data_IF_978696797821
#
_entry.id   IF_978696797821
#
_cell.length_a   1.000
_cell.length_b   1.000
_cell.length_c   1.000
_cell.angle_alpha   90.00
_cell.angle_beta   90.00
_cell.angle_gamma   90.00
#
_symmetry.space_group_name_H-M   'P 1'
#
loop_
_entity.id
_entity.type
_entity.pdbx_description
1 polymer ?
#
# COMPACT_ATOMS: atom_id res chain seq x y z
N UNK A 1 43.09 14.12 -15.97
CA UNK A 1 43.15 12.65 -16.53
C UNK A 1 42.64 12.32 -17.76
N UNK A 2 44.09 12.49 -18.79
CA UNK A 2 43.92 11.78 -19.85
C UNK A 2 43.93 10.20 -20.09
N UNK A 3 43.24 9.65 -20.89
CA UNK A 3 43.99 8.47 -21.65
C UNK A 3 44.18 8.68 -23.10
N UNK A 4 45.26 8.28 -23.59
CA UNK A 4 45.66 8.37 -25.13
C UNK A 4 45.36 6.97 -25.63
N UNK A 5 45.41 7.03 -26.98
CA UNK A 5 45.75 6.55 -28.07
C UNK A 5 45.68 4.82 -28.04
N UNK A 6 44.92 3.99 -29.17
CA UNK A 6 45.94 3.36 -30.12
C UNK A 6 44.95 3.19 -31.32
N UNK A 7 45.45 3.39 -32.44
CA UNK A 7 45.05 3.14 -33.95
C UNK A 7 45.85 1.94 -34.25
N UNK A 8 45.87 0.59 -34.65
CA UNK A 8 46.28 -0.30 -35.14
C UNK A 8 46.57 -0.33 -36.79
N UNK A 9 47.92 -0.68 -37.21
CA UNK A 9 47.85 -0.31 -38.62
C UNK A 9 47.28 -1.85 -39.58
N UNK A 10 47.44 -1.15 -40.91
CA UNK A 10 47.59 -2.79 -41.56
C UNK A 10 47.57 -3.99 -41.83
N UNK A 11 47.20 -4.64 -42.70
CA UNK A 11 47.61 -5.87 -43.12
C UNK A 11 47.26 -5.33 -44.56
N UNK A 12 48.19 -6.23 -45.86
CA UNK A 12 48.39 -6.18 -47.34
C UNK A 12 47.67 -7.70 -47.43
N UNK A 13 46.88 -7.23 -49.01
CA UNK A 13 46.28 -7.99 -49.72
C UNK A 13 47.40 -8.36 -50.82
N UNK A 14 48.21 -9.28 -50.91
CA UNK A 14 48.89 -9.75 -51.69
C UNK A 14 48.22 -10.34 -53.26
N UNK A 15 49.04 -9.66 -54.16
CA UNK A 15 49.04 -10.20 -55.69
C UNK A 15 49.50 -11.42 -55.97
N UNK A 16 48.75 -12.75 -56.52
CA UNK A 16 49.47 -14.02 -56.77
C UNK A 16 48.86 -13.72 -58.60
N UNK A 17 50.21 -13.45 -59.61
CA UNK A 17 49.72 -13.98 -61.17
C UNK A 17 50.34 -15.33 -61.50
N UNK A 18 49.62 -16.41 -62.16
CA UNK A 18 49.67 -16.93 -62.75
C UNK A 18 48.44 -17.98 -63.48
N UNK A 19 48.15 -18.17 -64.39
CA UNK A 19 48.59 -17.88 -65.89
C UNK A 19 47.72 -19.15 -66.61
N UNK A 20 47.56 -18.72 -67.96
CA UNK A 20 47.08 -19.63 -68.92
C UNK A 20 45.98 -20.93 -69.16
N UNK A 21 45.07 -21.27 -69.86
CA UNK A 21 44.97 -21.66 -71.14
C UNK A 21 43.85 -21.19 -71.94
N UNK A 22 43.92 -21.53 -73.17
CA UNK A 22 43.10 -22.08 -74.39
C UNK A 22 41.99 -22.55 -74.34
N UNK A 23 40.72 -21.83 -74.88
CA UNK A 23 39.96 -21.98 -75.93
C UNK A 23 38.80 -21.53 -76.52
N UNK A 24 38.88 -20.78 -77.34
CA UNK A 24 37.64 -20.39 -78.50
C UNK A 24 36.19 -21.34 -78.08
N UNK A 25 35.62 -20.77 -77.53
CA UNK A 25 34.12 -19.97 -78.73
C UNK A 25 33.39 -18.77 -78.73
N UNK A 26 32.95 -18.04 -79.65
CA UNK A 26 32.63 -16.77 -79.11
C UNK A 26 30.82 -17.40 -79.02
N UNK A 27 30.51 -16.42 -77.98
CA UNK A 27 28.79 -15.59 -77.52
C UNK A 27 29.35 -14.19 -77.56
N UNK A 28 29.38 -13.43 -78.38
CA UNK A 28 29.02 -11.99 -78.05
C UNK A 28 27.92 -11.61 -77.32
N UNK A 29 27.64 -12.23 -76.21
CA UNK A 29 27.18 -11.64 -75.08
C UNK A 29 27.48 -10.09 -75.18
N UNK A 30 27.17 -8.99 -74.93
CA UNK A 30 27.24 -7.78 -75.24
C UNK A 30 27.03 -7.87 -73.04
N UNK A 31 27.71 -7.94 -72.54
CA UNK A 31 27.89 -7.86 -71.31
C UNK A 31 28.30 -6.30 -70.88
N UNK A 32 27.26 -5.54 -71.14
CA UNK A 32 27.32 -4.06 -70.46
C UNK A 32 27.64 -4.48 -69.04
N UNK A 33 28.88 -4.23 -68.75
CA UNK A 33 29.26 -4.32 -67.10
C UNK A 33 28.80 -3.06 -66.52
N UNK A 34 27.48 -3.51 -66.06
CA UNK A 34 26.54 -2.56 -65.18
C UNK A 34 27.83 -2.05 -64.06
N UNK A 35 28.28 -0.50 -64.47
CA UNK A 35 29.22 -0.20 -63.18
C UNK A 35 28.22 0.10 -61.94
N UNK A 36 29.44 -0.52 -61.14
CA UNK A 36 28.29 -0.18 -59.27
C UNK A 36 28.69 0.84 -59.39
N UNK A 37 27.53 1.54 -58.98
CA UNK A 37 28.44 2.99 -58.24
C UNK A 37 27.45 2.86 -56.95
N UNK A 38 28.55 3.31 -55.93
CA UNK A 38 27.89 3.56 -54.00
C UNK A 38 26.93 5.26 -54.65
N UNK A 39 26.39 4.97 -53.36
CA UNK A 39 26.00 6.06 -52.97
C UNK A 39 26.38 7.42 -52.73
N UNK A 40 26.25 8.23 -53.44
CA UNK A 40 26.80 9.68 -52.87
C UNK A 40 26.00 10.72 -53.09
N UNK A 41 25.89 11.45 -51.18
CA UNK A 41 25.32 11.93 -50.87
C UNK A 41 25.65 13.49 -50.50
N UNK A 42 25.07 14.81 -50.36
CA UNK A 42 25.31 16.12 -50.10
C UNK A 42 25.93 16.03 -48.44
N UNK A 43 26.71 16.93 -48.48
CA UNK A 43 26.31 18.00 -47.40
C UNK A 43 25.30 17.70 -46.79
N UNK A 44 25.36 18.04 -45.17
CA UNK A 44 24.45 17.78 -44.26
C UNK A 44 23.60 19.71 -44.08
N UNK A 45 22.88 19.83 -44.54
CA UNK A 45 22.43 21.40 -44.24
C UNK A 45 22.20 21.96 -42.87
N UNK A 46 21.65 22.96 -42.82
CA UNK A 46 21.74 23.62 -41.44
C UNK A 46 20.56 22.91 -40.73
N UNK A 47 21.05 21.95 -39.14
CA UNK A 47 19.77 22.31 -38.34
C UNK A 47 18.52 23.15 -38.41
N UNK A 48 16.95 22.72 -38.33
CA UNK A 48 15.79 23.77 -38.09
C UNK A 48 15.65 23.85 -36.56
N UNK A 49 14.64 25.01 -36.68
CA UNK A 49 14.99 25.65 -35.19
C UNK A 49 13.97 23.82 -34.25
N UNK A 50 14.28 24.09 -33.11
CA UNK A 50 13.82 23.20 -32.04
C UNK A 50 12.40 23.22 -32.17
N UNK A 51 12.05 21.96 -32.21
CA UNK A 51 10.35 21.54 -32.81
C UNK A 51 9.91 21.34 -31.53
N UNK A 52 8.95 21.78 -30.22
CA UNK A 52 8.42 21.48 -28.95
C UNK A 52 7.49 19.95 -29.25
N UNK A 53 7.14 19.98 -29.99
CA UNK A 53 6.60 18.54 -29.61
C UNK A 53 7.17 17.48 -29.92
N UNK A 54 8.99 17.49 -30.47
CA UNK A 54 9.42 16.30 -30.37
C UNK A 54 10.90 16.79 -29.40
N UNK A 55 10.67 17.87 -28.95
CA UNK A 55 12.28 17.95 -28.19
C UNK A 55 13.41 17.68 -28.92
N UNK A 56 13.48 18.25 -30.77
CA UNK A 56 14.58 17.50 -31.65
C UNK A 56 14.53 18.47 -32.60
N UNK A 57 16.04 18.65 -32.50
CA UNK A 57 16.45 19.68 -34.11
C UNK A 57 16.49 18.61 -35.29
N UNK A 58 16.29 18.96 -36.59
CA UNK A 58 16.13 17.74 -37.33
C UNK A 58 17.28 18.38 -38.39
N UNK A 59 18.38 18.23 -39.30
CA UNK A 59 19.19 18.67 -40.45
C UNK A 59 19.01 17.40 -41.48
N UNK A 60 19.13 17.80 -42.65
CA UNK A 60 18.15 16.94 -43.73
C UNK A 60 19.69 16.93 -45.01
N UNK A 61 20.19 16.03 -45.41
CA UNK A 61 20.70 15.53 -46.99
C UNK A 61 20.49 15.12 -48.12
N UNK A 62 20.64 14.71 -49.34
CA UNK A 62 19.78 14.88 -50.54
C UNK A 62 21.09 13.22 -51.12
N UNK A 63 20.46 12.58 -51.88
CA UNK A 63 21.28 12.29 -52.71
C UNK A 63 21.60 12.92 -54.24
N UNK A 64 22.90 12.81 -54.59
CA UNK A 64 23.54 13.39 -55.59
C UNK A 64 24.00 12.62 -57.16
N UNK A 65 24.05 11.25 -55.97
CA UNK A 65 24.24 9.97 -56.75
C UNK A 65 23.73 8.77 -56.37
N UNK A 66 22.68 8.10 -56.84
CA UNK A 66 22.03 6.78 -56.51
C UNK A 66 22.16 6.11 -56.58
N UNK A 67 22.47 4.68 -55.70
CA UNK A 67 23.12 3.62 -56.03
C UNK A 67 22.79 2.77 -57.20
N UNK A 68 23.88 2.39 -57.71
CA UNK A 68 23.21 1.30 -59.14
C UNK A 68 24.38 -0.11 -58.81
N UNK A 69 23.67 -1.72 -59.16
CA UNK A 69 24.33 -2.51 -58.78
C UNK A 69 24.67 -2.67 -57.81
N UNK A 70 25.76 -3.43 -57.38
CA UNK A 70 26.21 -4.02 -56.37
C UNK A 70 26.75 -2.45 -55.04
N UNK A 71 26.68 -1.50 -56.09
CA UNK A 71 26.80 -0.59 -54.99
C UNK A 71 26.53 -0.46 -53.42
N UNK A 72 27.32 0.83 -52.61
CA UNK A 72 26.42 0.76 -50.78
C UNK A 72 25.21 1.46 -51.09
N UNK A 73 24.69 1.10 -50.11
CA UNK A 73 23.12 2.22 -50.02
C UNK A 73 23.43 3.74 -49.61
N UNK A 74 22.14 4.25 -49.65
CA UNK A 74 22.42 5.62 -49.50
C UNK A 74 22.18 5.73 -47.60
N UNK A 75 23.39 6.29 -46.95
CA UNK A 75 23.69 6.52 -45.35
C UNK A 75 21.95 7.03 -44.98
N UNK A 76 22.12 7.59 -43.85
CA UNK A 76 20.70 8.14 -43.49
C UNK A 76 20.44 9.65 -43.89
N UNK A 77 19.40 10.39 -44.64
CA UNK A 77 19.45 11.06 -45.08
C UNK A 77 18.83 12.33 -44.29
N UNK A 78 18.41 11.83 -42.76
CA UNK A 78 17.84 12.71 -41.65
C UNK A 78 18.75 12.41 -40.31
N UNK A 79 19.29 13.30 -39.63
CA UNK A 79 19.85 13.17 -38.62
C UNK A 79 18.84 14.14 -37.51
N UNK A 80 18.89 13.53 -36.38
CA UNK A 80 17.91 14.51 -35.12
C UNK A 80 18.98 14.69 -33.63
N UNK A 81 18.97 16.05 -33.48
CA UNK A 81 19.64 15.67 -31.94
C UNK A 81 18.59 16.52 -31.00
N UNK A 82 19.01 15.99 -29.67
CA UNK A 82 18.03 16.96 -28.61
C UNK A 82 18.09 18.40 -28.99
N UNK A 83 17.10 19.04 -28.01
CA UNK A 83 16.92 20.71 -28.05
C UNK A 83 17.78 20.93 -26.80
N UNK A 84 18.60 22.02 -26.65
CA UNK A 84 18.87 22.36 -25.48
C UNK A 84 17.92 22.73 -24.34
N UNK A 85 17.56 22.06 -23.59
CA UNK A 85 16.39 22.49 -22.29
C UNK A 85 17.09 24.11 -21.57
N UNK A 86 15.73 24.61 -21.61
CA UNK A 86 15.77 26.18 -20.81
C UNK A 86 14.77 26.03 -19.77
N UNK A 87 16.25 25.80 -19.05
CA UNK A 87 15.32 26.06 -17.14
C UNK A 87 14.12 27.26 -17.19
N UNK A 88 13.36 26.98 -16.02
CA UNK A 88 12.37 28.41 -15.66
C UNK A 88 13.29 29.19 -15.17
N UNK A 89 13.27 30.67 -15.74
CA UNK A 89 13.97 31.93 -14.61
C UNK A 89 12.77 32.38 -13.60
N UNK A 90 12.92 32.46 -12.09
CA UNK A 90 11.88 33.86 -12.16
C UNK A 90 12.13 35.15 -11.72
N UNK A 91 11.77 35.89 -11.58
CA UNK A 91 12.24 37.72 -11.29
C UNK A 91 12.51 37.62 -9.53
N UNK A 92 13.11 38.31 -9.11
CA UNK A 92 13.05 38.56 -7.98
C UNK A 92 11.91 38.80 -7.24
N UNK A 93 11.69 38.58 -5.74
CA UNK A 93 10.49 38.46 -5.04
C UNK A 93 10.00 40.30 -5.22
N UNK A 94 8.72 40.11 -5.03
CA UNK A 94 8.35 41.76 -4.70
C UNK A 94 8.30 41.55 -2.89
N UNK A 95 8.19 42.86 -2.42
CA UNK A 95 7.89 42.99 -0.89
C UNK A 95 6.14 42.35 -0.02
N UNK A 96 6.79 41.99 0.91
CA UNK A 96 5.80 41.36 1.43
C UNK A 96 4.56 42.56 1.77
N UNK A 97 3.51 42.04 1.61
CA UNK A 97 2.48 42.87 1.92
C UNK A 97 1.79 43.37 3.44
N UNK A 98 1.18 44.19 3.70
CA UNK A 98 0.60 44.10 5.04
C UNK A 98 0.34 42.76 5.77
N UNK A 99 0.65 42.57 7.02
CA UNK A 99 -0.09 41.74 8.08
C UNK A 99 -1.74 41.50 7.55
N UNK A 100 -2.23 40.02 7.34
CA UNK A 100 -3.16 40.61 7.26
C UNK A 100 -4.37 39.28 7.83
N UNK A 101 -4.67 39.03 9.17
CA UNK A 101 -5.37 37.84 9.29
C UNK A 101 -3.91 36.74 10.19
N UNK A 102 -2.70 37.26 10.49
CA UNK A 102 -1.93 36.42 11.02
C UNK A 102 -0.72 36.58 10.05
N UNK A 103 -0.79 36.60 8.54
CA UNK A 103 -0.38 36.34 7.51
C UNK A 103 0.14 37.30 6.61
N UNK A 104 1.46 37.28 5.91
CA UNK A 104 1.59 38.43 5.08
C UNK A 104 2.30 37.87 3.73
N UNK A 105 2.17 38.15 2.79
CA UNK A 105 2.16 36.86 1.26
C UNK A 105 3.62 38.07 0.50
N UNK A 106 4.13 37.76 0.04
CA UNK A 106 4.78 38.33 -0.96
C UNK A 106 4.77 37.32 -2.86
N UNK A 107 4.97 38.10 -3.34
CA UNK A 107 4.37 37.32 -5.18
C UNK A 107 5.70 37.50 -6.13
N UNK A 108 6.26 36.91 -6.69
CA UNK A 108 7.08 37.24 -7.93
C UNK A 108 6.35 36.33 -9.61
N UNK A 109 7.06 36.37 -10.31
CA UNK A 109 6.76 36.29 -11.51
C UNK A 109 7.75 35.74 -12.41
N UNK A 110 7.43 34.72 -13.21
CA UNK A 110 8.24 34.24 -14.00
C UNK A 110 8.90 35.07 -15.43
N UNK A 111 10.27 35.30 -15.37
CA UNK A 111 10.99 36.04 -16.35
C UNK A 111 11.26 35.00 -17.74
N UNK A 112 11.83 33.46 -17.51
CA UNK A 112 11.78 33.11 -19.24
C UNK A 112 11.20 31.71 -18.03
N UNK A 113 10.09 31.21 -19.29
CA UNK A 113 9.34 30.19 -19.28
C UNK A 113 10.12 28.93 -19.53
N UNK A 114 9.55 27.75 -18.54
CA UNK A 114 10.70 26.41 -18.98
C UNK A 114 10.32 25.83 -20.36
N UNK A 115 11.02 25.80 -21.02
CA UNK A 115 11.14 24.93 -22.44
C UNK A 115 12.09 23.64 -23.09
N UNK A 116 11.58 22.47 -23.59
CA UNK A 116 12.38 21.79 -24.21
C UNK A 116 12.94 20.56 -22.93
N UNK A 117 11.87 20.78 -22.16
CA UNK A 117 12.31 19.99 -21.05
C UNK A 117 13.14 19.91 -19.72
N UNK A 118 13.55 21.51 -19.91
CA UNK A 118 14.06 22.18 -18.61
C UNK A 118 13.02 22.35 -17.41
N UNK A 119 13.53 22.06 -16.41
CA UNK A 119 13.01 22.48 -14.86
C UNK A 119 11.83 22.99 -15.06
N UNK A 120 10.75 22.82 -14.55
CA UNK A 120 9.41 24.02 -14.34
C UNK A 120 9.89 24.86 -13.26
N UNK A 121 9.10 26.05 -13.39
CA UNK A 121 9.38 27.09 -12.15
C UNK A 121 8.96 26.33 -10.35
N UNK A 122 9.46 27.05 -9.91
CA UNK A 122 8.91 26.84 -8.18
C UNK A 122 7.50 27.80 -8.10
N UNK A 123 7.83 27.50 -6.88
CA UNK A 123 6.18 28.71 -6.08
C UNK A 123 6.25 30.38 -6.50
N UNK A 124 5.18 30.68 -7.30
CA UNK A 124 5.09 32.07 -7.61
C UNK A 124 5.05 33.27 -6.42
N UNK A 125 4.07 32.55 -5.23
CA UNK A 125 3.70 32.87 -3.85
C UNK A 125 4.28 32.34 -2.98
N UNK A 126 4.53 33.26 -1.69
CA UNK A 126 5.11 32.78 -0.60
C UNK A 126 4.84 33.70 0.62
N UNK A 127 4.12 33.01 1.44
CA UNK A 127 3.50 33.08 2.83
C UNK A 127 4.47 32.97 4.01
N UNK A 128 4.08 33.73 4.74
CA UNK A 128 4.81 33.63 6.00
C UNK A 128 3.62 34.14 7.25
N UNK A 129 3.85 33.60 8.47
CA UNK A 129 2.95 34.10 9.79
C UNK A 129 3.67 35.15 10.07
N UNK A 130 2.86 36.20 10.68
CA UNK A 130 3.46 37.49 11.54
C UNK A 130 3.73 37.26 12.81
N UNK A 131 4.19 38.04 13.48
CA UNK A 131 4.47 38.27 15.00
C UNK A 131 3.30 38.76 15.54
N UNK A 132 2.49 37.40 16.40
CA UNK A 132 1.37 37.80 17.12
C UNK A 132 1.72 38.55 18.17
N UNK A 133 0.72 39.76 18.73
CA UNK A 133 0.21 40.59 19.01
C UNK A 133 -0.63 40.31 20.27
N UNK A 134 -0.10 40.42 21.64
CA UNK A 134 -0.87 39.94 22.70
C UNK A 134 -1.78 40.60 22.60
N UNK A 135 -3.03 41.09 23.70
CA UNK A 135 -3.74 41.76 24.46
C UNK A 135 -2.44 42.11 25.42
N UNK A 136 -2.51 43.66 25.93
CA UNK A 136 -2.23 43.92 26.75
C UNK A 136 -3.62 44.96 27.72
N UNK A 137 -3.43 45.34 28.73
CA UNK A 137 -4.67 46.41 29.22
C UNK A 137 -4.19 47.16 29.79
N UNK A 138 -4.80 47.88 30.90
CA UNK A 138 -4.47 48.57 31.69
C UNK A 138 -4.40 48.12 33.66
N UNK A 139 -4.08 49.03 34.49
CA UNK A 139 -4.16 48.62 35.69
C UNK A 139 -5.37 48.79 36.14
N UNK A 140 -6.12 47.93 37.10
CA UNK A 140 -7.47 48.09 37.86
C UNK A 140 -7.72 49.75 37.90
N UNK A 141 -8.78 50.15 37.79
CA UNK A 141 -9.34 51.12 38.36
C UNK A 141 -10.09 50.46 39.89
N UNK A 142 -10.21 51.90 40.85
CA UNK A 142 -10.35 51.97 41.77
C UNK A 142 -11.76 51.43 42.34
N UNK A 143 -12.07 50.65 42.95
CA UNK A 143 -13.53 49.87 43.65
C UNK A 143 -14.36 50.95 43.55
N UNK A 144 -15.85 50.42 42.73
CA UNK A 144 -17.27 51.55 42.62
C UNK A 144 -17.22 51.20 44.26
N UNK A 145 -18.35 52.33 44.76
CA UNK A 145 -19.12 51.78 45.91
C UNK A 145 -19.57 50.62 46.14
N UNK A 146 -19.95 50.31 47.02
CA UNK A 146 -20.55 49.45 47.45
C UNK A 146 -22.38 49.62 46.71
N UNK A 147 -22.83 48.30 46.32
CA UNK A 147 -23.88 48.53 45.62
C UNK A 147 -25.42 47.95 46.48
N UNK A 148 -25.72 49.23 46.89
CA UNK A 148 -26.62 48.52 47.72
C UNK A 148 -27.55 47.51 47.94
N UNK A 149 -28.10 47.14 46.78
CA UNK A 149 -28.94 45.91 46.30
C UNK A 149 -28.14 44.37 46.23
N UNK A 150 -26.95 44.73 45.52
CA UNK A 150 -26.14 43.16 45.99
C UNK A 150 -24.79 42.90 46.56
N UNK A 151 -24.45 44.47 46.92
CA UNK A 151 -23.24 44.36 47.87
C UNK A 151 -22.13 44.01 47.38
N UNK A 152 -22.08 44.60 46.23
CA UNK A 152 -20.82 44.26 45.26
C UNK A 152 -20.15 45.56 44.48
N UNK A 153 -18.72 45.42 45.11
CA UNK A 153 -17.91 46.33 44.50
C UNK A 153 -17.15 46.11 43.10
N UNK A 154 -17.11 47.06 42.07
CA UNK A 154 -16.83 46.28 40.86
C UNK A 154 -15.63 46.93 40.57
N UNK A 155 -14.33 47.02 39.97
CA UNK A 155 -13.55 47.55 39.20
C UNK A 155 -13.31 46.99 37.45
N UNK A 156 -13.03 47.52 36.88
CA UNK A 156 -12.61 47.51 35.83
C UNK A 156 -11.59 47.93 35.22
N UNK A 157 -10.98 47.54 34.35
CA UNK A 157 -9.42 47.78 33.33
C UNK A 157 -9.75 47.70 31.53
N UNK A 158 -9.32 48.88 30.88
CA UNK A 158 -9.29 48.56 29.50
C UNK A 158 -8.26 48.30 28.69
N UNK A 159 -8.39 48.02 27.67
CA UNK A 159 -7.45 47.38 27.00
C UNK A 159 -6.93 48.45 26.08
N UNK A 160 -5.50 48.25 26.64
CA UNK A 160 -4.51 49.31 25.76
C UNK A 160 -3.75 48.99 24.27
N UNK A 161 -3.86 47.67 24.24
CA UNK A 161 -3.30 47.16 23.09
C UNK A 161 -4.22 45.91 22.42
N UNK A 162 -4.85 45.73 21.86
CA UNK A 162 -6.00 45.05 20.74
C UNK A 162 -5.24 43.66 20.87
N UNK A 163 -5.54 42.73 20.73
CA UNK A 163 -4.88 41.25 20.30
C UNK A 163 -5.27 41.35 18.71
N UNK A 164 -4.02 40.96 18.09
CA UNK A 164 -3.77 41.05 16.62
C UNK A 164 -2.90 39.97 15.79
N UNK A 165 -3.29 39.01 14.98
CA UNK A 165 -2.54 38.27 14.48
C UNK A 165 -2.27 36.86 14.98
N UNK A 166 -3.61 36.60 16.04
CA UNK A 166 -3.67 35.34 16.52
C UNK A 166 -2.73 35.25 17.70
N UNK A 167 -2.32 36.67 18.83
CA UNK A 167 -2.06 36.91 19.71
C UNK A 167 -3.00 36.58 20.61
N UNK A 168 -2.40 36.12 22.06
CA UNK A 168 -3.32 35.79 23.24
C UNK A 168 -4.76 37.03 23.47
N UNK A 169 -6.03 36.16 23.27
CA UNK A 169 -6.84 37.24 23.99
C UNK A 169 -6.72 37.96 25.66
N UNK A 170 -7.42 39.09 25.26
CA UNK A 170 -7.67 39.96 26.78
C UNK A 170 -8.01 39.29 27.82
N UNK A 171 -7.33 39.47 29.16
CA UNK A 171 -7.63 38.72 30.02
C UNK A 171 -8.97 39.10 30.57
N UNK A 172 -9.51 39.17 32.02
CA UNK A 172 -10.79 39.43 32.36
C UNK A 172 -10.87 41.47 32.22
N UNK A 173 -11.56 41.64 32.06
CA UNK A 173 -12.13 43.22 32.15
C UNK A 173 -12.36 44.27 33.64
N UNK A 174 -12.94 43.00 34.37
CA UNK A 174 -13.91 43.25 35.09
C UNK A 174 -13.54 42.55 36.91
N UNK A 175 -13.25 43.02 37.50
CA UNK A 175 -13.20 42.11 38.55
C UNK A 175 -14.29 42.56 39.84
N UNK A 176 -15.08 41.57 40.87
CA UNK A 176 -16.02 41.52 41.43
C UNK A 176 -14.98 41.77 42.97
N UNK A 177 -15.40 42.42 44.14
CA UNK A 177 -15.51 41.65 45.38
C UNK A 177 -16.87 42.24 46.21
N UNK A 178 -16.82 41.13 47.05
CA UNK A 178 -18.19 41.73 48.25
C UNK A 178 -17.82 42.63 48.80
N UNK A 179 -18.30 43.31 49.69
CA UNK A 179 -18.38 44.25 51.08
C UNK A 179 -18.33 43.39 51.83
N UNK A 180 -17.22 43.88 53.04
CA UNK A 180 -17.63 43.57 54.36
C UNK A 180 -18.94 42.58 54.90
N UNK A 181 -19.18 41.65 55.38
CA UNK A 181 -20.12 41.48 55.76
C UNK A 181 -20.48 42.14 57.23
N UNK A 182 -21.73 42.77 57.01
CA UNK A 182 -22.57 43.80 57.92
C UNK A 182 -23.97 43.04 58.46
N UNK A 183 -23.82 42.84 60.14
CA UNK A 183 -24.69 42.01 60.95
C UNK A 183 -26.20 43.23 60.99
N UNK A 184 -27.20 42.64 61.20
CA UNK A 184 -28.64 43.69 60.94
C UNK A 184 -28.11 44.63 61.78
N UNK A 185 -27.88 45.51 61.66
CA UNK A 185 -28.26 47.02 62.35
C UNK A 185 -29.41 47.74 62.09
N UNK A 186 -29.75 47.61 63.27
CA UNK A 186 -30.96 47.83 63.64
C UNK A 186 -30.98 49.75 64.12
N UNK A 187 -32.36 50.77 63.83
CA UNK A 187 -31.84 52.40 64.61
C UNK A 187 -32.33 52.12 65.77
N UNK A 188 -31.69 53.14 66.35
CA UNK A 188 -32.26 53.59 67.63
C UNK A 188 -33.68 52.97 67.87
N UNK A 189 -33.80 53.30 69.47
CA UNK A 189 -35.60 52.81 69.78
C UNK A 189 -36.12 54.18 69.22
N UNK A 190 -37.26 54.24 68.87
CA UNK A 190 -38.00 55.25 68.88
C UNK A 190 -38.65 55.34 70.69
N UNK A 191 -39.03 56.64 71.24
CA UNK A 191 -40.26 56.87 71.98
C UNK A 191 -40.88 56.07 72.79
N UNK A 192 -41.16 55.59 73.49
CA UNK A 192 -41.82 54.59 74.03
C UNK A 192 -43.39 55.39 74.02
N UNK A 193 -44.36 54.31 74.01
CA UNK A 193 -45.70 54.98 73.26
C UNK A 193 -46.32 55.19 74.71
N UNK A 194 -47.49 56.46 74.78
CA UNK A 194 -48.46 56.04 76.15
C UNK A 194 -48.88 54.80 76.60
N UNK A 195 -49.27 54.51 77.87
CA UNK A 195 -49.63 53.90 78.73
C UNK A 195 -50.58 53.32 78.22
N UNK A 196 -51.16 52.08 77.86
CA UNK A 196 -52.52 50.84 77.66
C UNK A 196 -52.96 50.84 78.77
N UNK A 197 -54.33 51.42 79.39
CA UNK A 197 -55.08 52.02 79.83
C UNK A 197 -55.89 50.37 80.33
N UNK A 198 -55.73 49.36 79.38
CA UNK A 198 -56.69 47.93 79.86
C UNK A 198 -55.30 47.40 79.83
N UNK A 199 -54.10 47.03 79.37
CA UNK A 199 -52.93 46.35 79.92
C UNK A 199 -51.85 46.57 80.88
N UNK A 200 -51.62 47.74 80.81
CA UNK A 200 -50.52 48.32 81.65
C UNK A 200 -49.34 48.89 80.86
N UNK A 201 -49.22 48.14 79.79
CA UNK A 201 -48.05 48.32 78.49
C UNK A 201 -47.73 49.35 78.65
N UNK A 202 -46.67 49.60 78.13
CA UNK A 202 -46.14 50.52 77.25
C UNK A 202 -45.36 49.71 75.81
N UNK A 203 -45.27 50.17 74.67
CA UNK A 203 -44.44 49.44 73.67
C UNK A 203 -43.75 50.54 72.72
N UNK A 204 -42.48 50.41 72.02
CA UNK A 204 -41.50 51.13 71.58
C UNK A 204 -41.28 50.11 70.26
N UNK A 205 -40.87 50.68 68.85
CA UNK A 205 -40.77 50.58 67.95
C UNK A 205 -39.13 50.95 67.46
N UNK A 206 -38.50 49.93 66.84
CA UNK A 206 -37.08 50.49 66.13
C UNK A 206 -37.19 49.30 64.97
N UNK A 207 -36.66 50.27 63.47
CA UNK A 207 -36.93 49.98 62.26
C UNK A 207 -35.21 49.01 61.89
N UNK A 208 -34.84 47.84 61.16
CA UNK A 208 -33.99 47.70 60.67
C UNK A 208 -33.16 48.84 59.70
N UNK A 209 -31.92 49.26 59.94
CA UNK A 209 -31.27 49.77 58.98
C UNK A 209 -31.07 49.35 58.08
N UNK A 210 -30.03 48.10 57.97
CA UNK A 210 -29.57 47.32 57.03
C UNK A 210 -30.38 45.74 57.50
N UNK A 211 -30.48 45.36 56.63
CA UNK A 211 -30.95 43.43 56.57
C UNK A 211 -29.95 42.65 56.22
N UNK A 212 -29.77 41.68 57.02
CA UNK A 212 -28.92 40.96 57.06
C UNK A 212 -28.63 39.72 55.99
N UNK A 213 -26.85 39.53 55.38
CA UNK A 213 -27.18 39.48 54.43
C UNK A 213 -27.66 37.94 54.00
N UNK A 214 -28.16 37.37 53.03
CA UNK A 214 -28.88 35.76 52.80
C UNK A 214 -27.65 35.48 51.69
N UNK A 215 -27.20 34.36 51.65
CA UNK A 215 -26.04 33.52 50.71
C UNK A 215 -27.14 32.68 50.30
N UNK A 216 -27.02 32.53 48.82
CA UNK A 216 -27.59 31.75 48.19
C UNK A 216 -27.43 30.25 48.68
N UNK A 217 -29.07 29.65 48.73
CA UNK A 217 -28.84 27.99 49.35
C UNK A 217 -29.49 27.71 47.90
N UNK A 218 -28.69 26.01 47.03
CA UNK A 218 -29.03 25.90 46.18
C UNK A 218 -30.12 24.44 46.75
N UNK A 219 -30.53 23.55 45.68
CA UNK A 219 -31.25 22.62 45.61
C UNK A 219 -29.88 20.93 45.57
N UNK A 220 -30.74 20.55 45.60
CA UNK A 220 -29.52 19.18 45.54
C UNK A 220 -29.65 19.07 43.81
N UNK A 221 -28.82 18.56 43.09
CA UNK A 221 -28.77 17.87 41.84
C UNK A 221 -29.14 17.10 41.27
N UNK A 222 -29.93 17.64 39.89
CA UNK A 222 -30.60 16.58 39.38
C UNK A 222 -29.71 15.33 38.91
N UNK A 223 -30.27 14.00 38.82
CA UNK A 223 -29.56 13.04 37.99
C UNK A 223 -29.36 13.89 36.60
N UNK A 224 -28.12 13.11 36.10
CA UNK A 224 -27.07 13.17 34.98
C UNK A 224 -28.18 12.84 33.80
N UNK A 225 -28.56 13.77 32.68
CA UNK A 225 -29.26 13.52 31.48
C UNK A 225 -28.73 12.18 30.61
N UNK A 226 -29.09 11.70 29.70
CA UNK A 226 -28.49 10.94 28.81
C UNK A 226 -27.51 11.33 28.07
N UNK A 227 -26.63 10.61 28.25
CA UNK A 227 -25.36 10.83 27.01
C UNK A 227 -26.12 11.45 25.49
N UNK A 228 -25.35 12.52 25.38
CA UNK A 228 -25.65 13.30 24.02
C UNK A 228 -24.62 12.51 23.13
N UNK A 229 -25.19 12.12 21.75
CA UNK A 229 -24.15 10.98 20.78
C UNK A 229 -23.51 12.43 20.10
N UNK A 230 -23.94 13.58 20.14
CA UNK A 230 -22.75 14.40 19.10
C UNK A 230 -21.50 14.91 19.51
N UNK A 231 -21.51 14.88 21.00
CA UNK A 231 -21.07 15.58 22.10
C UNK A 231 -20.53 14.56 22.82
N UNK A 232 -20.64 13.49 23.13
CA UNK A 232 -20.17 12.81 24.15
C UNK A 232 -20.10 12.83 25.56
N UNK A 233 -20.99 14.06 25.84
CA UNK A 233 -20.80 14.86 27.14
C UNK A 233 -22.45 14.54 27.76
N UNK A 234 -22.75 14.47 28.93
CA UNK A 234 -23.98 14.48 30.02
C UNK A 234 -23.90 15.74 30.81
N UNK A 235 -25.21 16.01 30.88
CA UNK A 235 -25.35 17.52 32.21
C UNK A 235 -25.97 17.05 33.10
N UNK A 236 -25.79 18.02 34.14
CA UNK A 236 -27.17 17.53 35.61
C UNK A 236 -27.27 18.74 35.42
N UNK A 237 -28.19 19.46 36.10
CA UNK A 237 -28.64 20.70 36.78
C UNK A 237 -29.32 20.62 38.24
N UNK A 238 -29.50 22.11 38.50
CA UNK A 238 -29.78 22.44 40.32
C UNK A 238 -30.49 24.06 40.25
N UNK A 239 -31.58 23.72 40.94
CA UNK A 239 -32.04 25.69 41.12
C UNK A 239 -31.53 26.15 42.75
N UNK A 240 -31.57 27.40 42.70
CA UNK A 240 -31.76 28.02 44.00
C UNK A 240 -32.79 27.50 44.22
N UNK A 241 -32.47 27.09 45.78
CA UNK A 241 -33.44 26.66 46.95
C UNK A 241 -34.23 28.11 47.47
N UNK A 242 -32.65 29.44 47.74
CA UNK A 242 -32.71 30.43 48.40
C UNK A 242 -31.88 31.02 47.25
N UNK A 243 -32.07 32.51 47.12
CA UNK A 243 -31.68 33.60 46.20
C UNK A 243 -30.84 34.33 47.37
N UNK A 244 -29.37 34.93 47.32
CA UNK A 244 -28.73 35.67 47.07
C UNK A 244 -29.56 36.94 47.73
N UNK A 245 -29.14 37.64 48.96
CA UNK A 245 -29.47 38.88 49.01
C UNK A 245 -28.98 39.87 49.82
N UNK A 246 -28.84 41.03 49.56
CA UNK A 246 -28.25 42.03 50.48
C UNK A 246 -26.50 41.68 50.57
N UNK A 247 -25.91 41.15 49.55
CA UNK A 247 -24.27 41.09 49.57
C UNK A 247 -24.29 39.89 49.78
N UNK A 248 -24.96 39.05 50.34
CA UNK A 248 -24.92 37.44 50.12
C UNK A 248 -23.97 36.64 49.02
N UNK A 249 -23.29 35.19 49.28
CA UNK A 249 -22.76 34.63 48.31
C UNK A 249 -23.27 34.55 47.32
N UNK A 250 -23.22 34.46 46.03
CA UNK A 250 -23.78 34.21 44.89
C UNK A 250 -23.85 33.11 44.59
N UNK A 251 -25.22 31.74 43.91
CA UNK A 251 -25.34 30.86 43.91
C UNK A 251 -24.53 30.42 43.39
N UNK A 252 -23.45 28.81 43.59
CA UNK A 252 -22.53 28.29 42.74
C UNK A 252 -23.46 28.31 41.55
N UNK A 253 -22.41 27.22 40.34
CA UNK A 253 -22.93 26.47 39.57
C UNK A 253 -23.99 25.61 38.98
N UNK A 254 -25.16 26.18 38.56
CA UNK A 254 -26.49 26.00 38.51
C UNK A 254 -26.39 24.41 37.34
N UNK A 255 -25.32 24.44 36.87
CA UNK A 255 -25.34 23.63 35.49
C UNK A 255 -23.65 22.51 35.59
N UNK A 256 -24.00 21.65 35.39
CA UNK A 256 -22.77 21.21 35.35
C UNK A 256 -22.59 20.04 34.10
N UNK A 257 -21.08 20.15 33.50
CA UNK A 257 -21.20 19.12 32.07
C UNK A 257 -20.19 17.98 32.50
N UNK A 258 -20.26 16.13 32.16
CA UNK A 258 -19.20 15.75 32.77
C UNK A 258 -18.75 14.84 30.79
N UNK A 259 -17.72 14.70 31.11
CA UNK A 259 -17.92 13.71 29.72
C UNK A 259 -18.51 12.41 30.08
N UNK A 260 -19.22 11.67 28.87
CA UNK A 260 -19.65 10.05 28.85
C UNK A 260 -18.41 8.98 29.26
N UNK A 261 -19.17 7.95 30.07
CA UNK A 261 -17.99 6.88 29.86
C UNK A 261 -17.80 6.41 29.14
N UNK A 262 -16.43 6.11 28.08
CA UNK A 262 -15.86 5.53 27.01
C UNK A 262 -16.71 3.80 26.99
N UNK A 263 -17.04 3.62 25.83
CA UNK A 263 -17.52 2.47 25.33
C UNK A 263 -16.56 1.92 24.57
N UNK A 264 -16.08 1.01 24.59
CA UNK A 264 -14.99 0.08 23.55
C UNK A 264 -16.01 -0.39 22.74
N UNK A 265 -15.00 -0.79 21.80
CA UNK A 265 -16.17 -1.51 20.31
C UNK A 265 -15.43 -2.89 20.92
N UNK A 266 -16.69 -3.44 20.72
CA UNK A 266 -16.51 -5.24 20.84
C UNK A 266 -16.93 -5.94 19.59
N UNK A 267 -16.16 -7.20 19.46
CA UNK A 267 -16.29 -7.78 18.49
C UNK A 267 -16.87 -9.24 18.48
N UNK A 268 -17.58 -9.26 17.96
CA UNK A 268 -17.92 -11.66 17.30
C UNK A 268 -16.58 -11.63 17.92
N UNK A 269 -17.18 -13.30 18.12
CA UNK A 269 -16.32 -14.42 17.51
C UNK A 269 -15.79 -14.46 16.15
N UNK A 270 -14.49 -14.76 16.02
CA UNK A 270 -14.74 -15.35 14.44
C UNK A 270 -15.47 -15.91 13.88
N UNK A 271 -16.01 -16.41 12.54
CA UNK A 271 -16.18 -17.00 11.68
C UNK A 271 -15.75 -17.94 11.45
N UNK A 272 -16.04 -19.55 10.83
CA UNK A 272 -15.26 -20.55 10.01
C UNK A 272 -14.68 -19.85 8.92
N UNK A 273 -13.40 -20.46 9.18
CA UNK A 273 -12.67 -20.21 8.03
C UNK A 273 -13.40 -20.51 6.96
N UNK A 274 -12.93 -19.62 5.39
CA UNK A 274 -13.39 -20.06 4.03
C UNK A 274 -12.33 -21.14 3.76
N UNK A 275 -13.31 -21.98 2.47
CA UNK A 275 -12.18 -22.30 1.16
C UNK A 275 -11.02 -21.73 1.37
N UNK A 276 -9.77 -22.55 0.82
CA UNK A 276 -9.06 -21.59 0.05
C UNK A 276 -9.26 -21.54 -1.37
N UNK A 277 -8.79 -20.35 -1.56
CA UNK A 277 -8.57 -19.34 -2.93
C UNK A 277 -8.11 -19.95 -3.27
N UNK A 278 -8.00 -20.39 -4.71
CA UNK A 278 -7.75 -21.13 -5.92
C UNK A 278 -6.17 -20.25 -6.44
N UNK A 279 -6.31 -19.08 -6.78
CA UNK A 279 -5.81 -18.00 -7.26
C UNK A 279 -4.66 -16.86 -5.81
N UNK A 280 -5.62 -16.97 -5.22
CA UNK A 280 -4.28 -16.00 -3.82
C UNK A 280 -3.76 -16.89 -2.85
N UNK A 281 -4.50 -18.35 -2.90
CA UNK A 281 -3.46 -19.28 -1.98
C UNK A 281 -3.75 -19.05 -0.64
N UNK A 282 -4.99 -18.10 -0.39
CA UNK A 282 -5.55 -17.71 1.20
C UNK A 282 -7.10 -18.28 1.33
N UNK A 283 -7.16 -18.54 2.62
CA UNK A 283 -8.47 -18.88 3.20
C UNK A 283 -8.58 -17.61 4.32
N UNK A 284 -9.68 -17.20 3.97
CA UNK A 284 -10.24 -15.99 4.98
C UNK A 284 -11.46 -16.30 5.93
N UNK A 285 -11.54 -15.55 6.82
CA UNK A 285 -12.68 -15.67 7.95
C UNK A 285 -13.01 -14.60 8.11
N UNK A 286 -14.30 -13.70 8.75
CA UNK A 286 -14.22 -12.86 8.78
C UNK A 286 -15.21 -12.67 10.41
N UNK A 287 -15.56 -11.31 10.91
CA UNK A 287 -16.24 -11.24 12.38
C UNK A 287 -16.91 -9.78 12.40
N UNK A 288 -17.98 -9.76 13.29
CA UNK A 288 -18.94 -8.29 12.77
C UNK A 288 -18.71 -7.46 14.08
N UNK A 289 -18.95 -6.60 13.98
CA UNK A 289 -18.76 -5.26 15.28
C UNK A 289 -20.52 -5.74 16.23
N UNK A 290 -20.12 -6.05 17.33
CA UNK A 290 -21.70 -6.36 18.26
C UNK A 290 -21.96 -5.51 18.88
N UNK A 291 -21.16 -4.10 19.18
CA UNK A 291 -21.03 -3.11 19.71
C UNK A 291 -19.93 -2.34 19.62
N UNK A 292 -20.69 -0.94 18.56
CA UNK A 292 -19.79 -0.13 18.47
C UNK A 292 -18.98 0.79 19.03
N UNK A 293 -18.05 1.44 19.21
CA UNK A 293 -17.29 2.22 19.90
C UNK A 293 -18.23 3.49 20.47
N UNK A 294 -18.64 3.91 21.14
CA UNK A 294 -18.71 5.64 21.55
C UNK A 294 -18.20 6.02 22.32
N UNK A 295 -18.06 7.76 22.43
CA UNK A 295 -17.88 8.52 23.66
C UNK A 295 -16.23 8.29 23.70
N UNK A 296 -14.79 8.23 22.54
CA UNK A 296 -13.85 7.99 22.53
C UNK A 296 -13.31 6.82 22.95
N UNK A 297 -14.15 5.55 23.09
CA UNK A 297 -13.68 4.39 23.03
C UNK A 297 -12.83 3.53 22.15
N UNK A 298 -12.16 3.01 22.58
CA UNK A 298 -11.45 2.38 21.48
C UNK A 298 -11.70 1.78 19.94
N UNK A 299 -11.19 2.43 19.25
CA UNK A 299 -11.34 1.65 17.51
C UNK A 299 -11.57 0.09 17.56
N UNK A 300 -12.38 0.00 16.82
CA UNK A 300 -12.37 -1.90 16.07
C UNK A 300 -11.05 -2.81 15.62
N UNK A 301 -10.66 -3.63 16.18
CA UNK A 301 -9.84 -4.38 15.91
C UNK A 301 -9.94 -4.82 14.05
N UNK A 302 -9.40 -5.42 13.57
CA UNK A 302 -10.04 -5.89 12.37
C UNK A 302 -10.62 -6.64 11.96
N UNK A 303 -11.61 -6.37 10.96
CA UNK A 303 -13.04 -7.70 11.12
C UNK A 303 -12.62 -9.12 10.32
N UNK A 304 -11.44 -8.82 8.94
CA UNK A 304 -11.07 -9.53 8.50
C UNK A 304 -9.87 -10.41 8.57
N UNK A 305 -9.32 -11.63 8.35
CA UNK A 305 -8.49 -12.45 8.56
C UNK A 305 -7.69 -13.20 8.03
N UNK A 306 -6.57 -13.29 6.91
CA UNK A 306 -6.10 -14.31 6.28
C UNK A 306 -5.06 -14.64 6.64
N UNK A 307 -5.00 -16.07 6.03
CA UNK A 307 -3.98 -17.30 6.19
C UNK A 307 -4.27 -18.06 5.25
N UNK A 308 -2.62 -18.00 4.64
CA UNK A 308 -2.25 -19.30 3.72
C UNK A 308 -2.80 -20.61 4.27
N UNK A 309 -3.44 -21.08 3.02
CA UNK A 309 -4.00 -22.56 2.69
C UNK A 309 -2.67 -23.66 2.16
N UNK A 310 -2.53 -24.93 2.96
CA UNK A 310 -1.55 -25.58 2.18
C UNK A 310 -2.63 -26.30 1.75
N UNK A 311 -1.37 -26.46 0.47
CA UNK A 311 -1.98 -27.16 -1.10
C UNK A 311 -1.18 -28.53 -1.08
N UNK A 312 -1.75 -29.53 -0.76
CA UNK A 312 -1.00 -30.94 -0.96
C UNK A 312 -1.03 -31.13 -2.36
N UNK A 313 0.50 -31.92 -3.37
CA UNK A 313 -0.09 -32.83 -4.15
C UNK A 313 -0.96 -33.30 -4.50
N UNK A 314 -2.15 -33.51 -5.54
CA UNK A 314 -2.95 -34.82 -5.83
C UNK A 314 -2.09 -35.05 -7.11
N UNK A 315 -1.71 -36.47 -6.99
CA UNK A 315 -1.65 -37.69 -8.40
C UNK A 315 -3.05 -38.12 -8.69
N UNK A 316 -3.26 -38.26 -9.43
CA UNK A 316 -4.09 -39.21 -10.44
C UNK A 316 -4.02 -40.41 -10.14
N UNK A 317 -4.83 -41.65 -10.79
CA UNK A 317 -4.43 -42.76 -10.38
C UNK A 317 -3.56 -43.23 -11.61
N UNK A 318 -2.53 -44.63 -11.32
CA UNK A 318 -2.07 -45.14 -12.17
C UNK A 318 -2.79 -45.75 -13.82
N UNK A 319 -1.86 -45.15 -14.75
CA UNK A 319 -2.12 -45.99 -16.03
C UNK A 319 -1.95 -47.55 -15.57
N UNK A 320 -2.69 -48.04 -16.16
CA UNK A 320 -2.46 -49.65 -16.55
C UNK A 320 -0.51 -49.98 -17.14
N UNK A 321 -0.59 -50.87 -16.69
CA UNK A 321 1.09 -51.64 -17.08
C UNK A 321 1.15 -51.47 -18.58
N UNK A 322 2.22 -50.58 -18.97
CA UNK A 322 2.48 -51.52 -20.20
C UNK A 322 2.71 -52.87 -20.86
N UNK A 323 2.46 -53.01 -21.88
CA UNK A 323 3.27 -54.39 -22.71
C UNK A 323 4.78 -54.30 -22.07
N UNK A 324 5.46 -55.34 -22.17
CA UNK A 324 6.81 -55.85 -21.53
C UNK A 324 7.61 -55.75 -22.56
N UNK A 325 8.31 -54.90 -22.49
CA UNK A 325 9.77 -54.94 -23.50
C UNK A 325 10.17 -56.15 -23.24
N UNK A 326 10.94 -56.44 -24.71
CA UNK A 326 11.59 -57.83 -24.93
C UNK A 326 12.75 -58.01 -24.62
N UNK A 327 13.34 -56.41 -24.86
CA UNK A 327 15.20 -55.83 -24.68
C UNK A 327 15.52 -56.17 -23.03
N UNK A 328 14.73 -55.53 -22.75
CA UNK A 328 14.78 -55.07 -20.72
C UNK A 328 13.89 -55.98 -19.99
N UNK A 329 13.00 -56.70 -20.53
CA UNK A 329 11.98 -57.50 -19.39
C UNK A 329 11.23 -56.42 -18.30
N UNK A 330 11.16 -55.31 -18.41
CA UNK A 330 10.25 -54.14 -17.84
C UNK A 330 9.66 -53.64 -18.46
N UNK A 331 8.05 -53.68 -17.66
CA UNK A 331 6.89 -52.68 -18.36
C UNK A 331 6.82 -52.07 -16.95
N UNK A 332 6.38 -50.86 -17.25
CA UNK A 332 6.16 -49.19 -16.96
C UNK A 332 4.93 -49.14 -16.71
N UNK A 333 4.35 -48.01 -16.02
CA UNK A 333 3.18 -47.23 -15.67
C UNK A 333 3.35 -45.86 -15.41
N UNK A 334 2.80 -45.01 -15.53
CA UNK A 334 2.42 -43.30 -15.49
C UNK A 334 1.78 -43.25 -14.52
N UNK A 335 1.42 -42.20 -13.82
CA UNK A 335 0.65 -40.81 -13.68
C UNK A 335 0.85 -39.58 -13.51
N UNK A 336 -0.37 -38.81 -14.13
CA UNK A 336 -0.35 -37.33 -13.67
C UNK A 336 -0.22 -36.69 -12.39
N UNK A 337 0.07 -35.39 -12.25
CA UNK A 337 -0.14 -34.65 -11.33
C UNK A 337 -0.85 -33.57 -11.37
N UNK A 338 -1.70 -33.90 -11.12
CA UNK A 338 -3.70 -33.07 -11.26
C UNK A 338 -3.23 -31.81 -10.46
N UNK A 339 -2.72 -31.60 -9.32
CA UNK A 339 -2.66 -30.83 -8.62
C UNK A 339 -1.47 -30.59 -7.39
N UNK A 340 -0.47 -29.85 -8.33
CA UNK A 340 1.04 -28.90 -7.71
C UNK A 340 0.84 -28.71 -6.65
N UNK A 341 1.53 -28.98 -5.59
CA UNK A 341 1.91 -28.56 -4.22
C UNK A 341 2.01 -27.38 -4.27
N UNK A 342 1.55 -26.63 -3.23
CA UNK A 342 1.34 -24.85 -3.11
C UNK A 342 1.98 -24.56 -1.55
N UNK A 343 2.68 -23.48 -1.73
CA UNK A 343 3.12 -23.14 -0.16
C UNK A 343 3.85 -24.19 0.36
N UNK A 344 3.84 -24.80 1.73
CA UNK A 344 4.20 -25.76 2.36
C UNK A 344 3.57 -27.08 2.10
N UNK A 345 2.93 -27.67 1.03
CA UNK A 345 2.22 -28.63 0.38
C UNK A 345 3.09 -29.90 0.69
N UNK A 346 2.56 -30.70 0.93
CA UNK A 346 3.49 -32.34 0.74
C UNK A 346 3.86 -32.32 -0.75
N UNK A 347 4.99 -32.82 -1.44
CA UNK A 347 5.49 -32.92 -2.12
C UNK A 347 5.00 -34.04 -3.47
N UNK A 348 5.10 -34.33 -4.28
CA UNK A 348 4.40 -35.46 -5.25
C UNK A 348 5.32 -36.54 -5.15
N UNK A 349 4.83 -37.77 -5.04
CA UNK A 349 5.59 -39.01 -5.20
C UNK A 349 6.07 -39.10 -6.42
N UNK A 350 7.00 -39.94 -6.85
CA UNK A 350 7.24 -40.38 -8.43
C UNK A 350 5.87 -40.31 -9.15
N UNK A 351 6.37 -39.58 -10.50
CA UNK A 351 5.00 -40.03 -11.63
C UNK A 351 5.44 -41.08 -12.91
N UNK A 352 6.60 -42.04 -12.32
CA UNK A 352 6.68 -43.17 -13.38
C UNK A 352 7.14 -44.19 -12.48
N UNK A 353 7.06 -45.50 -12.71
CA UNK A 353 7.13 -46.89 -11.71
C UNK A 353 7.54 -47.82 -12.84
N UNK A 354 8.40 -48.44 -12.42
CA UNK A 354 8.94 -49.62 -13.59
C UNK A 354 9.05 -50.98 -12.60
N UNK A 355 8.65 -51.86 -13.14
CA UNK A 355 8.99 -53.07 -12.73
C UNK A 355 8.95 -54.48 -13.51
N UNK A 356 9.70 -55.45 -12.98
CA UNK A 356 9.98 -56.36 -13.98
C UNK A 356 8.78 -57.57 -14.60
N UNK A 357 8.96 -58.12 -15.42
CA UNK A 357 8.00 -58.84 -16.15
C UNK A 357 8.05 -60.03 -15.68
N UNK A 358 6.33 -60.47 -15.69
CA UNK A 358 5.97 -62.15 -15.00
C UNK A 358 7.14 -62.78 -16.04
N UNK A 359 8.22 -63.95 -15.08
CA UNK A 359 9.10 -64.85 -16.27
C UNK A 359 7.76 -65.75 -16.99
N UNK A 360 8.44 -65.76 -17.94
CA UNK A 360 8.13 -67.04 -18.99
C UNK A 360 8.63 -67.88 -19.05
N UNK A 361 8.31 -69.38 -18.56
CA UNK A 361 8.63 -71.24 -18.24
C UNK A 361 9.07 -71.25 -19.83
N UNK A 362 9.97 -71.95 -20.09
CA UNK A 362 9.86 -72.76 -21.17
C UNK A 362 8.87 -73.60 -21.54
N UNK A 363 7.69 -73.92 -21.84
CA UNK A 363 7.43 -75.13 -22.57
C UNK A 363 7.73 -75.96 -23.70
N UNK A 364 7.87 -77.06 -23.54
CA UNK A 364 8.18 -77.90 -24.89
C UNK A 364 7.08 -79.44 -25.15
N UNK A 365 6.64 -79.92 -26.45
CA UNK A 365 5.74 -80.69 -26.75
C UNK A 365 6.32 -81.93 -26.17
N UNK A 366 5.42 -83.29 -26.22
CA UNK A 366 5.55 -84.68 -25.79
C UNK A 366 6.94 -84.70 -26.99
N UNK A 367 7.45 -85.90 -26.42
CA UNK A 367 8.57 -86.32 -27.08
C UNK A 367 8.06 -87.19 -28.31
N UNK A 368 9.03 -87.40 -29.66
CA UNK A 368 8.53 -87.94 -30.81
C UNK A 368 8.44 -89.31 -30.52
N UNK A 369 8.08 -90.75 -31.10
CA UNK A 369 8.48 -91.43 -31.75
C UNK A 369 10.23 -91.41 -31.87
N UNK A 370 10.69 -92.44 -31.49
CA UNK A 370 12.14 -93.25 -31.85
C UNK A 370 12.18 -92.87 -33.14
N UNK A 371 13.51 -92.39 -33.36
CA UNK A 371 14.20 -92.73 -34.76
C UNK A 371 14.50 -94.20 -34.53
N UNK A 372 14.63 -95.15 -35.94
CA UNK A 372 15.44 -96.28 -36.22
C UNK A 372 16.79 -96.26 -35.61
N UNK A 373 17.76 -97.06 -35.18
CA UNK A 373 18.97 -97.24 -34.79
C UNK A 373 19.75 -96.71 -35.46
N UNK A 374 20.59 -96.39 -34.82
CA UNK A 374 21.69 -95.72 -35.70
C UNK A 374 22.57 -96.70 -35.98
N UNK A 375 22.99 -97.37 -37.06
CA UNK A 375 24.08 -98.60 -36.90
C UNK A 375 25.50 -98.46 -36.57
N UNK A 376 25.50 -97.30 -36.75
CA UNK A 376 27.22 -96.83 -36.83
C UNK A 376 27.52 -96.15 -34.84
N UNK A 377 26.43 -95.47 -34.24
CA UNK A 377 26.65 -95.46 -32.96
C UNK A 377 25.56 -96.25 -31.87
N UNK A 378 25.12 -96.60 -32.47
CA UNK A 378 24.36 -97.46 -31.63
C UNK A 378 23.41 -97.04 -30.68
N UNK A 379 22.75 -95.73 -31.18
CA UNK A 379 21.77 -95.06 -30.41
C UNK A 379 21.02 -94.94 -31.13
N UNK A 380 19.24 -94.78 -30.60
CA UNK A 380 17.96 -94.32 -31.12
C UNK A 380 17.91 -92.72 -30.45
N UNK A 381 17.01 -91.69 -31.01
CA UNK A 381 17.16 -90.88 -30.46
C UNK A 381 15.73 -90.39 -31.10
N UNK A 382 14.91 -89.70 -29.74
CA UNK A 382 13.69 -88.79 -30.01
C UNK A 382 14.23 -87.52 -29.41
N UNK A 383 12.95 -86.60 -30.48
CA UNK A 383 13.09 -85.31 -29.95
C UNK A 383 11.50 -84.26 -29.80
N UNK A 384 11.57 -83.28 -29.00
CA UNK A 384 10.75 -82.58 -28.44
C UNK A 384 11.00 -81.27 -29.26
N UNK A 385 9.94 -80.36 -29.30
CA UNK A 385 10.19 -79.04 -29.88
C UNK A 385 9.45 -78.24 -28.68
N UNK A 386 9.99 -76.90 -28.55
CA UNK A 386 9.51 -75.70 -28.16
C UNK A 386 8.32 -74.96 -28.41
N UNK A 387 7.22 -75.35 -27.34
CA UNK A 387 5.89 -74.60 -27.76
C UNK A 387 6.21 -73.34 -27.38
N UNK A 388 6.69 -72.74 -26.02
CA UNK A 388 6.40 -71.17 -25.64
C UNK A 388 8.37 -71.27 -24.83
N UNK A 389 8.90 -70.19 -25.96
CA UNK A 389 10.35 -70.08 -25.49
C UNK A 389 10.26 -69.45 -24.39
N UNK A 390 11.41 -69.57 -22.88
CA UNK A 390 11.53 -68.97 -21.97
C UNK A 390 11.74 -67.07 -22.62
N UNK A 391 11.25 -66.60 -21.47
CA UNK A 391 11.50 -64.57 -21.51
C UNK A 391 11.02 -64.26 -20.37
N UNK A 392 11.84 -63.18 -19.45
CA UNK A 392 11.86 -62.67 -18.69
C UNK A 392 12.27 -63.13 -17.59
N UNK A 393 13.81 -63.85 -17.70
CA UNK A 393 14.33 -64.78 -16.77
C UNK A 393 13.61 -66.20 -16.22
N UNK A 394 12.46 -66.21 -17.31
CA UNK A 394 11.57 -67.84 -17.14
C UNK A 394 12.65 -68.81 -17.31
N UNK A 395 12.39 -69.92 -16.90
CA UNK A 395 13.12 -71.27 -16.76
C UNK A 395 13.75 -71.88 -18.01
N UNK A 396 15.11 -72.01 -18.69
CA UNK A 396 15.57 -72.43 -19.68
C UNK A 396 14.75 -73.76 -20.27
N UNK A 397 14.60 -74.03 -21.29
CA UNK A 397 13.90 -75.20 -22.05
C UNK A 397 15.14 -76.86 -21.70
N UNK A 398 14.22 -77.02 -20.88
CA UNK A 398 14.77 -78.81 -20.22
C UNK A 398 15.71 -79.49 -22.16
N UNK A 399 16.02 -80.71 -21.81
CA UNK A 399 16.90 -81.39 -22.87
C UNK A 399 15.94 -81.67 -24.19
N UNK A 400 16.09 -80.94 -25.19
CA UNK A 400 15.00 -81.00 -26.58
C UNK A 400 15.15 -82.60 -26.75
N UNK A 401 16.69 -83.47 -27.08
CA UNK A 401 16.85 -84.64 -27.57
C UNK A 401 17.47 -85.59 -26.31
N UNK A 402 16.99 -86.39 -26.37
CA UNK A 402 17.53 -87.80 -25.56
C UNK A 402 18.01 -88.96 -26.25
N UNK A 403 18.86 -89.67 -26.34
CA UNK A 403 19.17 -90.55 -26.67
C UNK A 403 19.73 -91.49 -26.06
N UNK A 404 18.96 -92.89 -26.19
CA UNK A 404 19.08 -94.37 -25.65
C UNK A 404 19.64 -95.43 -26.37
N UNK A 405 20.61 -96.03 -25.45
CA UNK A 405 21.07 -97.30 -26.45
C UNK A 405 20.19 -98.09 -27.25
N UNK A 406 20.51 -98.77 -27.99
CA UNK A 406 19.32 -99.51 -28.77
C UNK A 406 19.55 -101.16 -28.07
N UNK A 407 18.35 -101.34 -27.47
CA UNK A 407 18.13 -102.46 -26.88
C UNK A 407 18.00 -103.91 -27.98
N UNK A 408 18.69 -104.77 -27.57
CA UNK A 408 18.78 -105.93 -28.44
C UNK A 408 17.59 -106.57 -29.43
N UNK A 409 17.72 -106.68 -30.70
CA UNK A 409 16.48 -106.89 -32.03
C UNK A 409 15.76 -107.65 -31.09
#
# INVERSE_FOLDING_TARGET
>A
MVPSVTKRNGLPRSQVVVALLCMSFGVHVQLVAAANIDCVVSAWGPYTSCVEATMKQSRNRTVMTAQSGWGRSCPVLVEYIACKSIACELNAWENYSACSGGFKTRKRTVKVEASFGGTPCGTLTETIACKPVDCYVSRWSDWSNCAALDGKQISTRDILVAPFDGGAVCPELQQVQYCPKVDCVVNEWEAWSDCDTGTGAKTRTRTIKTQPLQDCQVNDWSSWSSCNFATGKKTRSRTPKKYDLYGGTACPSLSEEASCDAIPCQLSEWGVWSGCNPTTLKKTRTRSITKYPLYGGAVCGALTEDASCIVNCVQSDWSGWSSCNFDTGIKSRTREIVTFPQTNGAACGSTSETAACDPIDCQVSAWSDWSGCNQKTMLRTHIRQVITYPAYNGQACPDLSESAACTGQ
#
